data_IF_538298064775
#
_entry.id   IF_538298064775
#
_cell.length_a   1.000
_cell.length_b   1.000
_cell.length_c   1.000
_cell.angle_alpha   90.00
_cell.angle_beta   90.00
_cell.angle_gamma   90.00
#
_symmetry.space_group_name_H-M   'P 1'
#
loop_
_entity.id
_entity.type
_entity.pdbx_description
1 polymer ?
#
# COMPACT_ATOMS: atom_id res chain seq x y z
N UNK A 1 80.97 49.12 -46.13
CA UNK A 1 80.71 50.80 -45.93
C UNK A 1 79.49 50.52 -46.28
N UNK A 2 78.04 50.93 -45.38
CA UNK A 2 77.09 52.09 -45.79
C UNK A 2 76.49 51.99 -44.52
N UNK A 3 76.34 53.42 -44.26
CA UNK A 3 75.87 54.23 -43.23
C UNK A 3 73.87 53.51 -43.13
N UNK A 4 73.50 54.08 -42.16
CA UNK A 4 72.58 55.15 -41.55
C UNK A 4 71.33 55.42 -42.21
N UNK A 5 70.19 55.85 -41.72
CA UNK A 5 69.96 56.41 -40.73
C UNK A 5 68.88 56.39 -40.12
N UNK A 6 67.84 56.04 -39.45
CA UNK A 6 66.22 56.01 -38.66
C UNK A 6 65.01 56.34 -39.67
N UNK A 7 63.81 55.49 -38.83
CA UNK A 7 63.18 56.40 -38.64
C UNK A 7 61.98 55.24 -37.60
N UNK A 8 61.79 55.70 -36.31
CA UNK A 8 60.46 55.55 -35.35
C UNK A 8 59.40 55.11 -36.11
N UNK A 9 58.41 54.14 -35.49
CA UNK A 9 57.41 54.10 -35.63
C UNK A 9 56.85 53.55 -33.91
N UNK A 10 55.58 54.54 -33.49
CA UNK A 10 55.18 54.28 -32.48
C UNK A 10 54.50 53.24 -31.92
N UNK A 11 54.23 52.55 -30.71
CA UNK A 11 52.92 52.04 -30.14
C UNK A 11 51.64 52.72 -30.88
N UNK A 12 51.13 51.76 -31.31
CA UNK A 12 49.15 51.63 -31.20
C UNK A 12 49.11 49.79 -30.69
N UNK A 13 48.95 50.19 -29.17
CA UNK A 13 48.38 49.08 -28.61
C UNK A 13 46.94 48.86 -29.43
N UNK A 14 47.35 47.67 -30.06
CA UNK A 14 45.68 47.20 -30.69
C UNK A 14 45.71 45.82 -29.29
N UNK A 15 44.56 46.54 -28.51
CA UNK A 15 43.64 45.28 -27.53
C UNK A 15 43.44 44.43 -28.47
N UNK A 16 44.11 43.21 -28.44
CA UNK A 16 43.34 42.04 -28.58
C UNK A 16 42.66 41.80 -27.25
N UNK A 17 41.37 41.70 -27.88
CA UNK A 17 40.05 40.92 -27.34
C UNK A 17 40.88 39.76 -27.43
N UNK A 18 41.00 39.18 -25.71
CA UNK A 18 40.89 37.78 -25.77
C UNK A 18 39.72 36.88 -26.19
N UNK A 19 39.47 35.96 -26.60
CA UNK A 19 38.41 35.44 -26.92
C UNK A 19 37.94 34.71 -26.00
N UNK A 20 37.15 35.23 -25.42
CA UNK A 20 37.18 33.97 -23.83
C UNK A 20 36.55 32.60 -24.57
N UNK A 21 37.04 32.18 -24.01
CA UNK A 21 37.13 30.32 -24.38
C UNK A 21 35.47 30.29 -23.47
N UNK A 22 34.92 29.58 -24.02
CA UNK A 22 33.26 28.83 -23.95
C UNK A 22 33.55 28.22 -21.57
N UNK A 23 34.68 28.02 -21.68
CA UNK A 23 34.68 27.58 -20.18
C UNK A 23 34.79 28.83 -19.22
N UNK A 24 34.70 29.84 -19.29
CA UNK A 24 34.08 31.18 -18.37
C UNK A 24 32.51 31.25 -18.45
N UNK A 25 31.78 30.49 -18.99
CA UNK A 25 30.04 30.73 -18.73
C UNK A 25 29.48 29.89 -17.75
N UNK A 26 30.62 28.83 -17.30
CA UNK A 26 29.41 27.99 -16.01
C UNK A 26 30.76 28.49 -14.68
N UNK A 27 31.54 29.03 -14.84
CA UNK A 27 32.15 29.88 -13.44
C UNK A 27 31.70 30.40 -12.79
N UNK A 28 31.39 29.87 -11.03
CA UNK A 28 30.72 30.76 -10.38
C UNK A 28 31.98 31.65 -9.47
N UNK A 29 32.00 32.53 -8.89
CA UNK A 29 32.56 33.42 -7.57
C UNK A 29 33.06 32.53 -6.53
N UNK A 30 33.96 32.26 -5.77
CA UNK A 30 34.71 31.99 -5.20
C UNK A 30 34.03 31.76 -3.63
N UNK A 31 32.93 33.30 -3.48
CA UNK A 31 31.94 33.43 -2.66
C UNK A 31 30.58 32.41 -2.50
N UNK A 32 30.00 32.20 -4.14
CA UNK A 32 29.34 31.19 -4.61
C UNK A 32 29.38 30.19 -3.91
N UNK A 33 30.75 29.55 -4.70
CA UNK A 33 30.90 27.87 -4.29
C UNK A 33 31.32 28.08 -3.08
N UNK A 34 31.62 28.86 -1.93
CA UNK A 34 31.50 29.00 -0.63
C UNK A 34 30.14 28.76 0.29
N UNK A 35 29.46 29.84 -0.41
CA UNK A 35 28.19 29.33 -0.08
C UNK A 35 27.14 28.17 -0.34
N UNK A 36 27.73 27.48 -1.38
CA UNK A 36 26.75 26.50 -2.15
C UNK A 36 27.46 25.16 -1.59
N UNK A 37 28.63 25.13 -0.61
CA UNK A 37 29.06 23.81 -0.27
C UNK A 37 28.64 23.89 1.29
N UNK A 38 28.58 24.96 1.72
CA UNK A 38 27.98 25.42 2.92
C UNK A 38 26.56 25.07 3.39
N UNK A 39 26.15 25.50 2.48
CA UNK A 39 24.70 24.87 2.24
C UNK A 39 24.53 23.12 2.12
N UNK A 40 25.16 22.53 1.73
CA UNK A 40 25.57 21.24 1.58
C UNK A 40 25.70 20.27 2.79
N UNK A 41 26.32 21.14 3.96
CA UNK A 41 26.67 21.41 5.37
C UNK A 41 28.24 21.11 5.61
N UNK A 42 29.24 20.96 4.85
CA UNK A 42 30.42 21.61 5.33
C UNK A 42 31.16 22.55 5.52
N UNK A 43 31.29 23.17 6.25
CA UNK A 43 32.08 24.48 6.67
C UNK A 43 33.09 24.73 5.83
N UNK A 44 32.79 25.69 4.77
CA UNK A 44 33.77 26.04 3.55
C UNK A 44 33.41 27.67 3.44
N UNK A 45 34.78 28.11 3.20
CA UNK A 45 34.97 29.69 3.62
C UNK A 45 35.87 30.15 2.09
N UNK A 46 35.23 31.36 1.80
CA UNK A 46 36.20 31.82 0.25
C UNK A 46 37.49 31.79 0.39
N UNK A 47 38.46 31.66 1.65
CA UNK A 47 39.43 31.83 2.20
C UNK A 47 39.82 30.12 1.38
N UNK A 48 39.35 29.45 1.68
CA UNK A 48 39.74 28.08 2.09
C UNK A 48 39.97 27.68 0.53
N UNK A 49 39.31 28.30 -0.47
CA UNK A 49 39.10 28.01 -1.99
C UNK A 49 40.69 29.05 -2.54
N UNK A 50 40.98 30.16 -1.86
CA UNK A 50 42.46 30.73 -2.61
C UNK A 50 43.30 29.92 -1.81
N UNK A 51 42.72 29.28 -0.87
CA UNK A 51 44.39 28.36 0.32
C UNK A 51 44.02 27.31 -0.14
N UNK A 52 43.82 26.04 -0.61
CA UNK A 52 43.13 24.96 -0.47
C UNK A 52 43.76 24.23 0.63
N UNK A 53 43.27 23.64 1.30
CA UNK A 53 43.92 22.67 1.85
C UNK A 53 43.59 21.19 1.74
N UNK A 54 44.42 19.91 1.41
CA UNK A 54 44.27 19.47 0.69
C UNK A 54 43.08 18.36 1.21
N UNK A 55 43.08 18.41 2.74
CA UNK A 55 42.38 17.47 3.93
C UNK A 55 40.79 17.64 3.62
N UNK A 56 40.40 19.40 3.59
CA UNK A 56 39.59 20.18 3.64
C UNK A 56 39.03 19.71 2.24
N UNK A 57 40.03 19.76 1.28
CA UNK A 57 39.26 19.21 0.04
C UNK A 57 38.70 18.04 -0.54
N UNK A 58 40.00 17.19 0.10
CA UNK A 58 39.31 15.49 -0.22
C UNK A 58 37.54 15.83 0.65
N UNK A 59 37.62 15.82 1.82
CA UNK A 59 35.95 16.14 2.80
C UNK A 59 34.92 16.20 1.84
N UNK A 60 35.29 17.37 1.29
CA UNK A 60 34.22 18.35 0.28
C UNK A 60 33.79 17.37 -0.67
N UNK A 61 35.07 16.61 -1.39
CA UNK A 61 34.60 16.04 -2.85
C UNK A 61 33.94 14.63 -2.46
N UNK A 62 34.69 14.15 -0.94
CA UNK A 62 33.57 12.91 -0.48
C UNK A 62 32.07 13.15 0.03
N UNK A 63 31.73 14.40 0.36
CA UNK A 63 30.10 14.38 0.43
C UNK A 63 29.59 14.86 -0.87
N UNK A 64 30.23 15.40 -2.06
CA UNK A 64 29.49 15.38 -3.18
C UNK A 64 29.92 14.32 -3.98
N UNK A 65 30.65 13.11 -3.73
CA UNK A 65 30.16 11.78 -4.13
C UNK A 65 29.22 10.97 -3.08
N UNK A 66 29.23 11.34 -2.27
CA UNK A 66 27.64 10.52 -1.37
C UNK A 66 27.05 11.23 -1.92
N UNK A 67 26.31 12.49 -2.11
CA UNK A 67 25.23 12.97 -2.59
C UNK A 67 24.70 12.71 -3.43
N UNK A 68 25.61 12.93 -4.91
CA UNK A 68 25.49 12.50 -6.00
C UNK A 68 25.47 11.25 -6.88
N UNK A 69 26.27 10.80 -6.07
CA UNK A 69 26.29 8.75 -6.50
C UNK A 69 25.78 8.06 -5.10
N UNK A 70 25.27 8.74 -4.11
CA UNK A 70 24.62 7.61 -3.24
C UNK A 70 26.32 6.25 -2.70
N UNK A 71 27.39 6.91 -2.86
CA UNK A 71 28.49 6.23 -2.87
C UNK A 71 28.64 6.59 -1.52
N UNK A 72 28.65 5.88 -0.14
CA UNK A 72 29.61 5.82 1.07
C UNK A 72 30.56 4.90 1.46
N UNK A 73 31.60 4.90 2.27
CA UNK A 73 32.63 3.84 2.54
C UNK A 73 32.07 2.66 2.96
N UNK A 74 30.77 2.70 3.20
CA UNK A 74 30.11 1.38 3.66
C UNK A 74 29.71 0.43 2.23
N UNK A 75 29.77 0.91 0.90
CA UNK A 75 29.49 0.30 -0.86
C UNK A 75 30.84 0.36 -1.08
N UNK A 76 31.48 1.40 -0.84
CA UNK A 76 32.89 0.91 -2.04
C UNK A 76 34.26 -0.38 -1.44
N UNK A 77 33.37 -0.44 -0.20
CA UNK A 77 34.89 -1.63 1.01
C UNK A 77 34.38 -2.78 0.38
N UNK A 78 33.32 -3.03 0.47
CA UNK A 78 33.20 -4.63 -0.29
C UNK A 78 33.25 -4.59 -2.12
N UNK A 79 33.03 -3.64 -2.48
CA UNK A 79 33.53 -3.58 -3.99
C UNK A 79 34.77 -3.86 -4.04
N UNK A 80 35.56 -3.27 -3.24
CA UNK A 80 37.42 -2.84 -3.49
C UNK A 80 37.92 -3.58 -2.84
N UNK A 81 37.45 -4.37 -1.83
CA UNK A 81 37.91 -5.84 -1.22
C UNK A 81 37.57 -7.11 -2.38
N UNK A 82 36.72 -7.17 -2.71
CA UNK A 82 36.53 -7.74 -3.84
C UNK A 82 37.39 -8.03 -4.93
N UNK A 83 37.38 -6.47 -5.93
CA UNK A 83 38.22 -6.59 -6.85
C UNK A 83 40.36 -6.48 -6.46
N UNK A 84 40.47 -6.53 -4.93
CA UNK A 84 42.12 -6.28 -4.89
C UNK A 84 42.03 -8.20 -4.65
N UNK A 85 40.69 -8.65 -4.04
CA UNK A 85 41.03 -10.68 -4.41
C UNK A 85 41.14 -10.74 -5.37
N UNK A 86 40.69 -10.36 -6.42
CA UNK A 86 40.44 -10.95 -7.98
C UNK A 86 41.84 -10.38 -8.67
N UNK A 87 42.50 -9.64 -8.28
CA UNK A 87 43.84 -9.05 -8.47
C UNK A 87 44.99 -9.49 -8.20
N UNK A 88 45.02 -9.85 -6.68
CA UNK A 88 46.07 -10.66 -5.90
C UNK A 88 45.40 -11.82 -4.90
N UNK A 89 45.30 -12.87 -5.86
CA UNK A 89 44.29 -13.71 -4.77
C UNK A 89 45.23 -14.32 -3.71
N UNK A 90 46.86 -14.19 -4.03
CA UNK A 90 47.98 -14.94 -3.11
C UNK A 90 48.11 -14.03 -1.68
N UNK A 91 47.73 -12.78 -1.73
CA UNK A 91 48.59 -11.52 -1.01
C UNK A 91 47.49 -10.37 -1.07
N UNK A 92 45.71 -10.44 -0.77
CA UNK A 92 45.16 -9.31 -0.39
C UNK A 92 45.36 -8.03 0.39
N UNK A 93 46.29 -8.14 1.49
CA UNK A 93 47.04 -7.31 2.43
C UNK A 93 47.78 -6.49 1.71
N UNK A 94 48.71 -6.61 0.48
CA UNK A 94 49.72 -5.97 -0.65
C UNK A 94 49.01 -4.35 -0.49
N UNK A 95 48.01 -4.10 -0.32
CA UNK A 95 47.63 -3.04 -0.58
C UNK A 95 46.76 -2.93 0.65
N UNK A 96 47.07 -1.21 1.29
CA UNK A 96 46.60 -1.04 2.41
C UNK A 96 44.65 -1.14 2.70
N UNK A 97 44.04 -0.95 3.03
CA UNK A 97 42.53 -0.64 2.70
C UNK A 97 41.89 0.48 2.38
N UNK A 98 42.95 1.56 3.24
CA UNK A 98 42.96 3.14 2.92
C UNK A 98 43.39 3.53 1.35
N UNK A 99 44.19 3.03 1.28
CA UNK A 99 44.63 2.64 -0.40
C UNK A 99 43.76 2.27 -1.26
N UNK A 100 42.82 1.49 -1.07
CA UNK A 100 42.12 1.08 -1.84
C UNK A 100 40.97 1.53 -2.14
N UNK A 101 40.02 1.98 -0.70
CA UNK A 101 39.44 3.31 -0.62
C UNK A 101 39.15 4.46 -0.82
N UNK A 102 40.45 4.93 -1.12
CA UNK A 102 41.22 6.56 -2.21
C UNK A 102 40.89 6.52 -3.20
N UNK A 103 41.58 5.14 -3.68
CA UNK A 103 41.18 4.55 -5.27
C UNK A 103 39.68 4.20 -6.00
N UNK A 104 39.34 3.25 -5.21
CA UNK A 104 37.72 3.31 -5.74
C UNK A 104 36.93 4.76 -5.61
N UNK A 105 37.00 5.48 -4.39
CA UNK A 105 36.95 6.85 -4.50
C UNK A 105 37.29 7.57 -5.58
N UNK A 106 38.47 7.97 -5.87
CA UNK A 106 39.29 8.27 -7.50
C UNK A 106 38.51 8.11 -8.30
N UNK A 107 38.16 7.11 -8.80
CA UNK A 107 37.53 6.22 -9.96
C UNK A 107 36.06 6.64 -9.72
N UNK A 108 35.49 6.94 -8.50
CA UNK A 108 34.02 6.93 -8.88
C UNK A 108 33.39 8.55 -8.99
N UNK A 109 34.64 9.64 -8.19
CA UNK A 109 34.56 11.03 -8.45
C UNK A 109 34.97 11.51 -9.77
N UNK A 110 36.01 10.58 -10.22
CA UNK A 110 36.16 10.77 -12.22
C UNK A 110 35.03 10.84 -12.87
N UNK A 111 34.53 9.50 -12.34
CA UNK A 111 33.28 8.79 -13.27
C UNK A 111 32.06 9.92 -13.11
N UNK A 112 31.96 10.70 -12.46
CA UNK A 112 31.18 11.69 -11.76
C UNK A 112 31.45 13.03 -12.48
N UNK A 113 32.82 13.41 -12.53
CA UNK A 113 33.14 14.63 -13.24
C UNK A 113 33.44 14.37 -14.36
N UNK A 114 33.45 13.48 -15.19
CA UNK A 114 33.44 13.43 -16.50
C UNK A 114 31.73 13.57 -16.99
N UNK A 115 31.10 13.09 -16.15
CA UNK A 115 29.60 13.35 -16.53
C UNK A 115 28.98 15.09 -16.44
N UNK A 116 29.78 15.33 -15.13
CA UNK A 116 29.99 16.99 -15.14
C UNK A 116 30.46 17.69 -16.44
N UNK A 117 31.48 17.19 -17.14
CA UNK A 117 31.87 17.70 -18.23
C UNK A 117 33.36 18.15 -17.71
N UNK A 118 33.98 17.74 -16.71
CA UNK A 118 35.31 17.80 -16.54
C UNK A 118 35.88 16.04 -16.88
N UNK A 119 36.81 16.05 -18.19
CA UNK A 119 37.41 14.45 -18.37
C UNK A 119 38.68 14.63 -18.30
N UNK A 120 39.56 15.72 -17.67
CA UNK A 120 40.74 15.56 -17.08
C UNK A 120 41.14 16.12 -15.92
N UNK A 121 40.35 15.17 -14.62
CA UNK A 121 40.44 15.03 -13.16
C UNK A 121 41.63 14.21 -12.71
N UNK A 122 42.53 14.40 -11.96
CA UNK A 122 43.74 14.60 -11.70
C UNK A 122 44.25 14.00 -10.43
N UNK A 123 44.81 12.95 -9.85
CA UNK A 123 45.08 12.93 -8.29
C UNK A 123 45.76 14.14 -7.74
N UNK A 124 46.45 15.35 -8.75
CA UNK A 124 46.80 16.60 -8.63
C UNK A 124 46.28 17.17 -8.04
N UNK A 125 44.81 17.07 -8.56
CA UNK A 125 43.50 18.15 -7.60
C UNK A 125 43.03 17.52 -6.24
N UNK A 126 43.16 16.19 -5.92
CA UNK A 126 43.52 15.90 -4.48
C UNK A 126 44.08 16.31 -3.16
N UNK A 127 45.27 15.96 -3.92
CA UNK A 127 46.98 15.69 -3.06
C UNK A 127 46.97 17.64 -3.33
N UNK A 128 47.03 18.04 -4.53
CA UNK A 128 47.80 19.38 -4.48
C UNK A 128 46.84 20.61 -5.72
N UNK A 129 45.59 20.83 -4.84
CA UNK A 129 44.31 21.84 -5.20
C UNK A 129 45.60 22.84 -5.73
N UNK A 130 44.69 23.39 -6.60
CA UNK A 130 45.27 25.12 -7.32
C UNK A 130 44.10 25.53 -7.20
N UNK A 131 44.21 27.10 -6.62
CA UNK A 131 42.55 27.45 -6.84
C UNK A 131 42.18 27.77 -8.34
N UNK A 132 42.76 28.22 -9.17
CA UNK A 132 41.76 28.21 -10.64
C UNK A 132 41.49 26.77 -10.92
N UNK A 133 42.04 25.87 -10.62
CA UNK A 133 41.82 24.55 -11.33
C UNK A 133 40.05 23.78 -10.25
N UNK A 134 40.92 24.21 -8.92
CA UNK A 134 39.48 23.80 -8.23
C UNK A 134 37.96 24.80 -8.35
N UNK A 135 38.31 26.01 -8.53
CA UNK A 135 37.18 26.84 -8.36
C UNK A 135 36.36 25.94 -9.58
N UNK A 136 37.17 25.62 -10.59
CA UNK A 136 36.77 25.64 -11.96
C UNK A 136 35.74 23.72 -11.48
N UNK A 137 36.58 23.29 -11.39
CA UNK A 137 35.87 21.62 -10.71
C UNK A 137 34.79 22.18 -9.98
N UNK A 138 34.90 23.29 -8.56
CA UNK A 138 33.56 23.06 -7.90
C UNK A 138 32.45 23.66 -8.75
N UNK A 139 32.73 24.55 -9.69
CA UNK A 139 31.82 25.42 -10.41
C UNK A 139 30.85 24.41 -11.34
N UNK A 140 31.50 23.39 -11.92
CA UNK A 140 30.80 22.59 -12.82
C UNK A 140 29.86 21.55 -12.22
N UNK A 141 30.33 20.96 -11.08
CA UNK A 141 29.98 20.38 -10.07
C UNK A 141 28.97 20.88 -9.73
N UNK A 142 28.31 21.91 -8.80
CA UNK A 142 27.70 22.62 -8.23
C UNK A 142 26.75 23.09 -9.48
N UNK A 143 26.78 23.14 -10.83
CA UNK A 143 26.12 23.52 -11.54
C UNK A 143 25.45 21.99 -12.11
N UNK A 144 25.24 21.03 -12.12
CA UNK A 144 25.28 19.78 -12.32
C UNK A 144 24.16 19.10 -10.81
N UNK A 145 24.87 19.44 -9.81
CA UNK A 145 23.93 19.51 -8.97
C UNK A 145 22.93 20.09 -8.77
N UNK A 146 23.17 21.59 -8.66
CA UNK A 146 21.55 22.78 -9.36
C UNK A 146 20.36 22.17 -10.63
N UNK A 147 21.41 21.09 -11.40
CA UNK A 147 20.12 20.76 -12.44
C UNK A 147 19.65 19.76 -12.28
N UNK A 148 20.41 18.63 -11.24
CA UNK A 148 19.80 17.37 -10.96
C UNK A 148 18.52 18.23 -10.04
N UNK A 149 18.37 18.69 -9.50
CA UNK A 149 17.67 19.62 -8.34
C UNK A 149 16.88 19.89 -8.77
N UNK A 150 16.56 20.56 -9.82
CA UNK A 150 15.35 21.05 -10.37
C UNK A 150 14.73 20.21 -11.15
N UNK A 151 15.21 19.12 -11.68
CA UNK A 151 14.48 17.70 -12.64
C UNK A 151 14.15 16.73 -12.03
N UNK A 152 14.40 16.75 -10.17
CA UNK A 152 14.56 15.78 -9.50
C UNK A 152 12.88 15.30 -9.35
N UNK A 153 12.01 16.34 -9.29
CA UNK A 153 10.47 16.21 -9.11
C UNK A 153 10.27 15.68 -10.29
N UNK A 154 9.98 15.97 -10.85
CA UNK A 154 9.79 15.42 -12.96
C UNK A 154 10.44 14.28 -13.09
N UNK A 155 11.28 13.61 -12.59
CA UNK A 155 12.07 12.08 -12.26
C UNK A 155 11.33 11.35 -12.01
N UNK A 156 11.16 12.31 -10.53
CA UNK A 156 10.59 11.21 -9.49
C UNK A 156 8.84 11.07 -9.53
N UNK A 157 8.33 12.20 -9.95
CA UNK A 157 6.94 11.67 -11.05
C UNK A 157 6.59 10.74 -12.20
N UNK A 158 7.66 10.77 -12.89
CA UNK A 158 7.74 9.72 -13.84
C UNK A 158 7.87 8.35 -13.36
N UNK A 159 8.94 8.27 -12.75
CA UNK A 159 9.24 7.03 -11.79
C UNK A 159 8.45 6.45 -11.11
N UNK A 160 7.50 7.36 -10.06
CA UNK A 160 6.35 6.56 -9.57
C UNK A 160 5.47 6.46 -10.28
N UNK A 161 4.86 6.94 -11.57
CA UNK A 161 3.79 6.44 -12.88
C UNK A 161 4.70 5.38 -13.06
N UNK A 162 5.94 4.78 -13.44
CA UNK A 162 6.10 3.59 -14.08
C UNK A 162 6.48 2.53 -12.57
N UNK A 163 6.29 3.21 -12.20
CA UNK A 163 6.55 1.53 -10.42
C UNK A 163 4.91 1.58 -10.51
N UNK A 164 4.18 2.51 -9.95
CA UNK A 164 2.18 2.64 -10.49
C UNK A 164 1.95 1.98 -11.27
N UNK A 165 2.65 2.08 -12.62
CA UNK A 165 1.97 1.13 -14.10
C UNK A 165 2.47 -0.19 -13.70
N UNK A 166 3.67 -0.74 -13.24
CA UNK A 166 4.32 -1.91 -13.11
C UNK A 166 3.69 -2.90 -12.01
N UNK A 167 3.78 -2.39 -10.86
CA UNK A 167 2.55 -3.14 -9.73
C UNK A 167 1.24 -3.12 -10.54
N UNK A 168 0.47 -2.15 -11.34
CA UNK A 168 -0.85 -2.38 -11.75
C UNK A 168 -0.60 -3.85 -12.48
N UNK A 169 0.47 -4.27 -13.14
CA UNK A 169 0.26 -4.67 -14.25
C UNK A 169 0.39 -6.61 -13.94
N UNK A 170 1.60 -6.25 -12.67
CA UNK A 170 1.63 -7.16 -11.75
C UNK A 170 0.14 -7.73 -11.29
N UNK A 171 -0.48 -7.30 -10.39
CA UNK A 171 -2.00 -7.19 -9.66
C UNK A 171 -3.12 -7.95 -10.83
N UNK A 172 -2.51 -7.26 -12.44
CA UNK A 172 -3.59 -7.73 -12.91
C UNK A 172 -2.93 -9.46 -13.60
N UNK A 173 -1.67 -9.55 -14.14
CA UNK A 173 -1.47 -10.94 -14.11
C UNK A 173 -2.18 -11.41 -13.37
N UNK A 174 -1.77 -11.44 -11.69
CA UNK A 174 -2.30 -12.25 -10.69
C UNK A 174 -3.68 -12.65 -10.90
N UNK A 175 -4.29 -11.71 -10.51
CA UNK A 175 -6.19 -11.76 -10.95
C UNK A 175 -6.49 -12.61 -12.42
N UNK A 176 -5.78 -12.52 -13.71
CA UNK A 176 -6.07 -13.11 -14.81
C UNK A 176 -5.63 -14.53 -14.25
N UNK A 177 -4.33 -14.58 -14.37
CA UNK A 177 -4.04 -16.28 -13.22
C UNK A 177 -4.59 -16.92 -12.79
N UNK A 178 -5.58 -16.08 -11.55
CA UNK A 178 -6.56 -16.78 -10.69
C UNK A 178 -7.48 -16.83 -11.53
N UNK A 179 -8.37 -15.86 -12.28
CA UNK A 179 -9.16 -16.34 -13.13
C UNK A 179 -9.18 -17.89 -14.02
N UNK A 180 -8.09 -18.14 -14.86
CA UNK A 180 -7.90 -18.97 -15.75
C UNK A 180 -7.87 -20.21 -15.09
N UNK A 181 -7.08 -20.40 -13.62
CA UNK A 181 -7.45 -21.21 -12.56
C UNK A 181 -8.99 -21.70 -12.43
N UNK A 182 -9.81 -21.10 -12.24
CA UNK A 182 -11.31 -21.09 -11.77
C UNK A 182 -11.76 -21.51 -13.31
N UNK A 183 -11.48 -20.91 -14.21
CA UNK A 183 -12.25 -21.56 -15.63
C UNK A 183 -11.88 -23.09 -16.36
N UNK A 184 -9.86 -23.49 -15.58
CA UNK A 184 -10.29 -24.83 -15.73
C UNK A 184 -10.45 -25.66 -15.23
N UNK A 185 -10.85 -24.95 -13.38
CA UNK A 185 -11.76 -26.19 -12.31
C UNK A 185 -13.36 -26.18 -13.49
N UNK A 186 -14.05 -25.58 -13.61
CA UNK A 186 -14.98 -25.03 -13.94
C UNK A 186 -14.97 -26.07 -15.42
N UNK A 187 -13.99 -25.72 -16.02
CA UNK A 187 -14.01 -26.85 -17.30
C UNK A 187 -14.34 -28.24 -16.94
N UNK A 188 -13.13 -28.36 -15.58
CA UNK A 188 -12.92 -29.91 -15.39
C UNK A 188 -14.35 -30.49 -14.53
N UNK A 189 -14.83 -29.92 -14.26
CA UNK A 189 -16.04 -29.97 -13.10
C UNK A 189 -17.28 -30.10 -14.30
N UNK A 190 -17.24 -29.37 -15.15
CA UNK A 190 -18.56 -29.54 -16.35
C UNK A 190 -18.08 -31.32 -17.50
N UNK A 191 -16.91 -31.12 -17.58
CA UNK A 191 -16.37 -32.36 -18.02
C UNK A 191 -16.38 -34.04 -17.24
N UNK A 192 -16.71 -33.90 -15.77
CA UNK A 192 -17.18 -34.73 -15.30
C UNK A 192 -18.31 -34.84 -14.62
N UNK A 193 -19.18 -33.95 -14.61
CA UNK A 193 -20.86 -33.65 -14.40
C UNK A 193 -21.20 -34.49 -16.15
N UNK A 194 -21.40 -33.97 -17.29
CA UNK A 194 -21.21 -34.40 -18.82
C UNK A 194 -21.41 -35.69 -18.89
N UNK A 195 -19.90 -36.39 -18.66
CA UNK A 195 -19.87 -38.25 -17.86
C UNK A 195 -21.01 -38.52 -17.01
N UNK A 196 -21.26 -37.73 -15.44
CA UNK A 196 -22.27 -38.78 -14.70
C UNK A 196 -23.83 -38.14 -15.53
N UNK A 197 -24.23 -37.22 -16.35
CA UNK A 197 -25.29 -37.18 -17.01
C UNK A 197 -25.52 -37.81 -18.03
N UNK A 198 -24.48 -38.82 -18.70
CA UNK A 198 -24.49 -39.47 -19.80
C UNK A 198 -24.64 -40.76 -19.42
N UNK A 199 -24.28 -41.16 -17.96
CA UNK A 199 -24.26 -42.43 -17.69
C UNK A 199 -25.53 -42.80 -16.76
N UNK A 200 -26.23 -41.76 -16.66
CA UNK A 200 -27.86 -41.44 -15.66
C UNK A 200 -28.82 -41.59 -16.97
N UNK A 201 -28.41 -40.59 -17.95
CA UNK A 201 -29.26 -40.71 -19.49
C UNK A 201 -29.27 -42.36 -19.92
N UNK A 202 -27.93 -42.77 -19.87
CA UNK A 202 -28.08 -44.05 -20.49
C UNK A 202 -29.00 -45.06 -19.39
N UNK A 203 -28.63 -45.20 -18.56
CA UNK A 203 -29.60 -46.04 -17.57
C UNK A 203 -30.67 -45.44 -17.27
N UNK A 204 -31.58 -44.47 -17.83
CA UNK A 204 -33.35 -44.03 -17.87
C UNK A 204 -33.65 -44.76 -19.26
N UNK A 205 -32.48 -44.65 -20.25
CA UNK A 205 -32.97 -45.20 -21.47
C UNK A 205 -33.01 -46.97 -21.45
N UNK A 206 -32.27 -47.43 -20.53
CA UNK A 206 -32.24 -48.81 -19.97
C UNK A 206 -33.44 -49.14 -19.10
N UNK A 207 -33.61 -48.13 -18.31
CA UNK A 207 -35.33 -48.45 -17.39
C UNK A 207 -36.37 -48.27 -18.48
N UNK A 208 -36.09 -47.17 -19.68
CA UNK A 208 -37.52 -47.35 -20.60
C UNK A 208 -37.36 -48.44 -21.01
N UNK A 209 -36.64 -49.06 -21.71
CA UNK A 209 -36.64 -50.11 -22.72
C UNK A 209 -37.24 -51.69 -21.52
N UNK A 210 -36.79 -51.23 -20.25
CA UNK A 210 -36.94 -52.81 -19.54
C UNK A 210 -38.38 -52.54 -19.35
N UNK A 211 -39.38 -51.48 -19.15
CA UNK A 211 -40.39 -50.90 -19.21
C UNK A 211 -41.39 -51.22 -20.21
N UNK A 212 -40.84 -51.16 -21.32
CA UNK A 212 -41.67 -51.23 -22.52
C UNK A 212 -41.63 -52.80 -22.44
N UNK A 213 -40.33 -53.39 -22.39
CA UNK A 213 -40.55 -55.07 -22.42
C UNK A 213 -41.90 -55.47 -21.10
N UNK A 214 -41.85 -55.25 -19.97
CA UNK A 214 -42.52 -55.49 -19.04
C UNK A 214 -43.68 -54.96 -19.24
N UNK A 215 -44.02 -53.79 -19.83
CA UNK A 215 -45.63 -53.38 -20.51
C UNK A 215 -46.09 -54.64 -21.20
N UNK A 216 -45.54 -55.10 -22.22
CA UNK A 216 -45.26 -56.13 -23.43
C UNK A 216 -45.58 -57.29 -22.48
N UNK A 217 -44.58 -57.83 -22.04
CA UNK A 217 -45.06 -58.91 -20.73
C UNK A 217 -46.50 -58.64 -20.69
N UNK A 218 -46.61 -57.65 -19.36
CA UNK A 218 -48.16 -57.74 -19.04
C UNK A 218 -48.64 -57.87 -20.29
N UNK A 219 -49.05 -56.92 -21.07
CA UNK A 219 -50.52 -57.07 -22.06
C UNK A 219 -49.97 -58.66 -22.67
N UNK A 220 -49.43 -59.44 -22.63
CA UNK A 220 -49.54 -60.85 -23.18
C UNK A 220 -49.97 -61.68 -21.84
N UNK A 221 -49.80 -61.41 -20.86
CA UNK A 221 -50.31 -62.44 -19.39
C UNK A 221 -51.34 -62.08 -19.30
N UNK A 222 -52.13 -60.56 -19.47
CA UNK A 222 -53.82 -60.56 -19.60
C UNK A 222 -54.63 -60.93 -20.42
N UNK A 223 -53.95 -61.07 -21.73
CA UNK A 223 -54.22 -62.03 -22.63
C UNK A 223 -54.66 -63.22 -22.58
N UNK A 224 -53.56 -63.82 -21.75
CA UNK A 224 -53.39 -65.49 -21.42
C UNK A 224 -54.33 -65.36 -20.33
N UNK A 225 -54.88 -64.39 -19.17
CA UNK A 225 -55.83 -64.41 -18.42
C UNK A 225 -57.27 -64.35 -19.09
N UNK A 226 -57.38 -63.32 -19.66
CA UNK A 226 -58.81 -63.56 -20.71
C UNK A 226 -58.81 -64.67 -21.43
N UNK A 227 -58.24 -65.18 -21.88
CA UNK A 227 -58.26 -66.60 -22.38
C UNK A 227 -58.80 -67.47 -21.60
N UNK A 228 -57.90 -67.78 -20.84
CA UNK A 228 -58.26 -68.48 -19.35
C UNK A 228 -59.75 -68.28 -18.48
N UNK A 229 -60.05 -66.89 -18.63
CA UNK A 229 -61.25 -66.90 -18.30
C UNK A 229 -62.24 -67.04 -19.04
N UNK A 230 -62.25 -67.06 -20.17
CA UNK A 230 -63.38 -67.46 -21.36
C UNK A 230 -62.88 -69.21 -21.23
N UNK A 231 -62.21 -69.37 -21.08
CA UNK A 231 -62.52 -71.31 -21.45
C UNK A 231 -62.76 -71.50 -20.09
N UNK A 232 -62.64 -71.08 -18.60
CA UNK A 232 -63.17 -71.27 -17.30
C UNK A 232 -64.96 -71.28 -18.07
N UNK A 233 -65.16 -70.05 -18.16
CA UNK A 233 -66.60 -69.66 -18.47
C UNK A 233 -67.41 -70.53 -19.32
N UNK A 234 -66.82 -70.94 -20.67
CA UNK A 234 -66.89 -72.07 -21.37
C UNK A 234 -67.58 -73.58 -20.60
N UNK A 235 -66.22 -73.64 -19.82
CA UNK A 235 -66.51 -75.06 -18.77
C UNK A 235 -67.25 -75.16 -17.55
N UNK A 236 -67.47 -74.23 -17.39
CA UNK A 236 -68.43 -73.81 -16.45
C UNK A 236 -69.81 -73.91 -16.92
N UNK A 237 -70.36 -72.78 -18.41
CA UNK A 237 -71.51 -73.67 -18.91
C UNK A 237 -71.74 -74.44 -19.44
N UNK A 238 -70.59 -75.58 -19.80
CA UNK A 238 -70.58 -76.59 -20.30
C UNK A 238 -71.02 -77.71 -18.65
N UNK A 239 -70.33 -77.71 -17.59
CA UNK A 239 -70.99 -78.33 -16.32
C UNK A 239 -72.27 -78.23 -16.44
N UNK A 240 -72.57 -76.60 -16.22
CA UNK A 240 -74.01 -76.07 -15.85
C UNK A 240 -75.10 -77.30 -16.70
N UNK A 241 -75.00 -77.11 -18.15
CA UNK A 241 -75.62 -78.28 -18.93
C UNK A 241 -75.86 -79.25 -18.80
N UNK A 242 -74.57 -80.10 -18.66
CA UNK A 242 -74.41 -81.05 -18.34
C UNK A 242 -74.93 -81.25 -16.55
N UNK A 243 -75.53 -80.42 -15.62
CA UNK A 243 -75.80 -80.70 -14.47
C UNK A 243 -77.62 -80.64 -14.37
N UNK A 244 -77.87 -79.50 -15.28
CA UNK A 244 -79.85 -79.98 -16.25
C UNK A 244 -79.61 -80.43 -16.18
N UNK A 245 -78.40 -80.99 -17.23
CA UNK A 245 -79.34 -82.43 -18.18
C UNK A 245 -79.54 -83.97 -17.34
N UNK A 246 -78.18 -83.48 -16.07
CA UNK A 246 -77.81 -84.94 -15.27
C UNK A 246 -79.40 -84.40 -13.92
N UNK A 247 -80.04 -83.12 -13.72
CA UNK A 247 -81.35 -82.94 -13.20
C UNK A 247 -82.66 -83.74 -13.94
N UNK A 248 -82.62 -82.98 -14.71
CA UNK A 248 -83.68 -83.81 -16.21
C UNK A 248 -83.38 -85.00 -15.84
N UNK A 249 -82.70 -85.89 -16.40
CA UNK A 249 -82.13 -87.35 -16.08
C UNK A 249 -82.80 -87.96 -14.83
N UNK A 250 -82.27 -87.06 -14.07
CA UNK A 250 -82.76 -87.44 -12.45
C UNK A 250 -84.39 -87.38 -12.26
N UNK A 251 -85.16 -86.10 -12.99
CA UNK A 251 -86.36 -86.37 -12.82
C UNK A 251 -86.95 -86.98 -13.56
N UNK A 252 -86.68 -87.72 -15.21
CA UNK A 252 -87.33 -88.77 -15.50
C UNK A 252 -87.23 -90.07 -14.78
N UNK A 253 -85.88 -90.02 -14.43
CA UNK A 253 -85.87 -91.14 -13.23
C UNK A 253 -86.35 -91.14 -12.02
N UNK A 254 -86.97 -90.09 -11.66
CA UNK A 254 -88.05 -89.55 -10.27
C UNK A 254 -89.76 -89.80 -10.90
N UNK A 255 -89.80 -89.46 -11.99
CA UNK A 255 -91.18 -89.54 -13.09
C UNK A 255 -91.23 -91.35 -12.99
N UNK A 256 -90.24 -92.18 -13.55
CA UNK A 256 -90.16 -93.48 -13.55
C UNK A 256 -90.32 -94.10 -12.17
N UNK A 257 -89.76 -93.96 -11.12
CA UNK A 257 -89.82 -94.49 -10.00
C UNK A 257 -90.55 -94.62 -9.63
N UNK A 258 -92.03 -94.24 -9.80
CA UNK A 258 -93.28 -94.98 -8.75
C UNK A 258 -93.72 -95.98 -9.76
N UNK A 259 -93.27 -96.92 -11.00
CA UNK A 259 -93.18 -97.75 -11.73
C UNK A 259 -92.39 -98.88 -11.20
N UNK A 260 -91.69 -98.76 -10.08
CA UNK A 260 -90.53 -99.73 -10.28
C UNK A 260 -90.11 -99.76 -8.81
N UNK A 261 -91.00 -101.11 -8.11
CA UNK A 261 -90.69 -101.41 -6.47
C UNK A 261 -91.12 -100.53 -5.10
N UNK A 262 -92.34 -101.10 -5.02
CA UNK A 262 -93.13 -102.36 -3.66
C UNK A 262 -92.08 -101.65 -2.55
N UNK A 263 -93.19 -101.95 -1.24
CA UNK A 263 -92.60 -102.07 0.13
C UNK A 263 -92.64 -100.11 0.37
N UNK A 264 -93.54 -100.32 1.37
CA UNK A 264 -93.96 -99.14 1.48
C UNK A 264 -93.47 -98.68 2.95
N UNK A 265 -92.24 -100.02 3.42
CA UNK A 265 -91.70 -99.88 4.89
C UNK A 265 -90.47 -99.80 4.75
N UNK A 266 -90.05 -99.87 3.50
CA UNK A 266 -88.43 -99.30 3.00
C UNK A 266 -88.64 -98.06 2.85
N UNK A 267 -89.52 -97.64 2.16
CA UNK A 267 -89.51 -95.92 2.04
C UNK A 267 -89.94 -94.94 3.05
N UNK A 268 -90.73 -95.80 4.13
CA UNK A 268 -90.75 -94.48 5.50
C UNK A 268 -89.08 -94.80 6.42
N UNK A 269 -88.54 -95.99 6.50
CA UNK A 269 -87.42 -96.58 6.85
C UNK A 269 -86.22 -95.28 6.56
N UNK A 270 -86.11 -94.80 4.97
CA UNK A 270 -85.43 -94.18 4.15
C UNK A 270 -85.58 -92.82 4.16
N UNK A 271 -87.06 -92.42 4.70
CA UNK A 271 -87.80 -91.21 4.62
C UNK A 271 -87.06 -90.38 5.99
N UNK A 272 -87.19 -91.63 6.93
CA UNK A 272 -86.95 -91.44 8.78
C UNK A 272 -85.24 -90.89 8.53
N UNK A 273 -84.34 -91.95 7.92
CA UNK A 273 -83.18 -91.31 7.95
C UNK A 273 -82.54 -90.04 6.77
N UNK A 274 -83.89 -89.92 6.02
CA UNK A 274 -82.93 -88.89 5.08
C UNK A 274 -83.66 -87.71 5.90
N UNK A 275 -84.45 -87.85 6.83
CA UNK A 275 -85.08 -87.06 7.46
C UNK A 275 -84.29 -86.64 8.95
N UNK A 276 -83.78 -87.69 9.38
CA UNK A 276 -82.40 -87.43 10.45
C UNK A 276 -81.08 -87.01 9.87
N UNK A 277 -81.22 -86.95 8.50
CA UNK A 277 -79.67 -86.71 8.26
C UNK A 277 -80.12 -85.06 7.94
N UNK A 278 -81.14 -84.86 7.09
CA UNK A 278 -81.46 -83.20 7.25
C UNK A 278 -81.67 -82.74 8.23
N UNK A 279 -81.96 -83.02 9.05
CA UNK A 279 -82.03 -82.32 10.43
C UNK A 279 -80.25 -82.18 11.24
N UNK A 280 -79.92 -83.29 10.98
CA UNK A 280 -78.30 -82.71 11.21
C UNK A 280 -77.24 -82.47 10.65
N UNK A 281 -77.60 -82.13 9.10
CA UNK A 281 -77.18 -80.93 8.17
C UNK A 281 -77.47 -79.50 8.61
N UNK A 282 -78.68 -79.58 8.68
CA UNK A 282 -78.87 -78.39 9.08
C UNK A 282 -78.65 -77.67 10.40
N UNK A 283 -78.42 -78.72 11.19
CA UNK A 283 -77.50 -78.53 12.43
C UNK A 283 -76.29 -78.15 12.37
N UNK A 284 -75.60 -78.90 11.45
CA UNK A 284 -73.54 -78.96 10.70
C UNK A 284 -73.90 -77.45 10.35
N UNK A 285 -74.63 -76.96 9.34
CA UNK A 285 -74.53 -75.73 9.18
C UNK A 285 -75.18 -74.22 9.83
N UNK A 286 -75.79 -74.73 10.65
CA UNK A 286 -76.28 -73.35 11.97
C UNK A 286 -74.61 -73.45 12.85
N UNK A 287 -73.92 -74.35 12.91
CA UNK A 287 -73.16 -74.34 13.58
C UNK A 287 -71.76 -73.80 13.08
N UNK A 288 -71.74 -74.05 11.20
CA UNK A 288 -70.92 -73.33 10.36
C UNK A 288 -71.02 -72.06 10.27
N UNK A 289 -72.28 -71.35 9.90
CA UNK A 289 -73.21 -70.13 10.26
C UNK A 289 -72.58 -69.46 11.51
N UNK A 290 -72.41 -69.97 12.34
CA UNK A 290 -72.23 -69.41 13.61
C UNK A 290 -70.46 -69.21 13.55
N UNK A 291 -69.97 -70.04 13.38
CA UNK A 291 -68.24 -69.96 13.51
C UNK A 291 -67.52 -68.54 11.87
N UNK A 292 -68.64 -68.92 11.20
CA UNK A 292 -68.41 -67.83 9.68
C UNK A 292 -68.44 -66.56 10.73
N UNK A 293 -69.44 -66.57 11.21
CA UNK A 293 -70.03 -64.65 11.97
C UNK A 293 -68.94 -64.49 12.97
N UNK A 294 -68.75 -65.41 13.53
CA UNK A 294 -67.54 -65.30 14.62
C UNK A 294 -66.03 -64.89 14.21
N UNK A 295 -65.66 -65.82 13.20
CA UNK A 295 -64.66 -65.31 12.18
C UNK A 295 -64.80 -64.14 11.67
N UNK A 296 -65.55 -63.93 11.40
CA UNK A 296 -65.87 -62.84 10.35
C UNK A 296 -65.92 -61.39 11.40
N UNK A 297 -66.38 -61.46 12.97
CA UNK A 297 -65.93 -60.47 14.14
C UNK A 297 -64.87 -60.15 14.03
N UNK A 298 -64.00 -61.24 14.23
CA UNK A 298 -62.49 -61.89 14.92
C UNK A 298 -61.81 -60.82 13.59
N UNK A 299 -62.18 -61.26 11.68
CA UNK A 299 -61.53 -60.51 11.10
C UNK A 299 -61.85 -59.00 11.07
N UNK A 300 -63.32 -58.42 11.39
CA UNK A 300 -63.41 -57.22 11.72
C UNK A 300 -62.30 -56.66 12.63
N UNK A 301 -62.05 -57.24 13.88
CA UNK A 301 -61.02 -56.74 14.93
C UNK A 301 -59.83 -56.80 14.29
N UNK A 302 -58.85 -57.65 13.42
CA UNK A 302 -57.77 -57.70 12.90
C UNK A 302 -57.77 -56.51 11.90
N UNK A 303 -58.53 -55.99 11.05
CA UNK A 303 -58.65 -55.10 10.06
C UNK A 303 -58.58 -53.35 10.82
N UNK A 304 -59.53 -53.40 12.15
CA UNK A 304 -59.26 -52.58 12.99
C UNK A 304 -57.84 -51.95 13.52
N UNK A 305 -57.30 -53.30 14.26
CA UNK A 305 -55.49 -53.43 14.48
C UNK A 305 -54.72 -52.75 13.66
N UNK A 306 -54.92 -53.38 12.31
CA UNK A 306 -54.12 -53.22 11.03
C UNK A 306 -54.29 -51.59 10.69
N UNK A 307 -55.66 -51.12 11.05
CA UNK A 307 -55.33 -49.10 10.40
C UNK A 307 -54.89 -48.81 11.38
N UNK A 308 -55.13 -49.38 12.88
CA UNK A 308 -54.17 -48.29 14.40
C UNK A 308 -52.61 -48.67 13.56
N UNK A 309 -52.45 -49.67 13.54
CA UNK A 309 -50.75 -50.03 13.12
C UNK A 309 -50.46 -48.70 11.69
N UNK A 310 -51.30 -48.97 11.01
CA UNK A 310 -50.66 -48.36 9.70
C UNK A 310 -50.77 -46.85 10.16
N UNK A 311 -51.94 -46.35 11.64
CA UNK A 311 -51.69 -44.93 11.83
C UNK A 311 -50.78 -44.64 12.64
N UNK A 312 -50.11 -45.91 13.11
CA UNK A 312 -48.66 -45.16 14.30
C UNK A 312 -47.75 -45.40 13.36
N UNK A 313 -47.76 -46.42 12.24
CA UNK A 313 -46.53 -46.14 11.39
C UNK A 313 -46.51 -44.70 10.60
N UNK A 314 -47.64 -43.92 10.60
CA UNK A 314 -47.29 -42.52 9.50
C UNK A 314 -47.11 -41.36 10.36
N UNK A 315 -47.78 -41.55 11.94
CA UNK A 315 -47.57 -41.40 13.10
C UNK A 315 -45.63 -41.33 13.33
N UNK A 316 -45.13 -42.08 13.23
CA UNK A 316 -43.81 -42.30 13.13
C UNK A 316 -42.55 -41.77 11.81
N UNK A 317 -43.32 -42.15 10.83
CA UNK A 317 -43.04 -41.10 9.41
C UNK A 317 -42.86 -39.33 10.15
N UNK A 318 -43.72 -39.08 10.25
CA UNK A 318 -43.82 -37.22 10.46
C UNK A 318 -42.41 -37.15 11.54
N UNK A 319 -42.87 -38.08 12.47
CA UNK A 319 -41.77 -38.11 13.75
C UNK A 319 -40.46 -38.07 13.54
N UNK A 320 -40.13 -38.84 12.52
CA UNK A 320 -38.73 -39.13 11.71
C UNK A 320 -38.28 -37.65 10.71
N UNK A 321 -39.61 -36.95 10.26
CA UNK A 321 -38.84 -36.05 9.50
C UNK A 321 -38.50 -34.57 10.49
N UNK A 322 -39.57 -34.83 11.45
CA UNK A 322 -39.43 -33.39 12.07
C UNK A 322 -38.05 -33.82 12.81
N UNK A 323 -37.27 -35.44 13.48
CA UNK A 323 -36.88 -34.96 13.84
C UNK A 323 -35.04 -34.80 12.94
N UNK A 324 -35.16 -35.36 11.54
CA UNK A 324 -34.45 -34.67 10.39
C UNK A 324 -34.72 -33.11 10.53
N UNK A 325 -35.24 -32.26 10.88
CA UNK A 325 -35.38 -30.71 10.73
C UNK A 325 -34.41 -29.74 11.57
N UNK A 326 -34.99 -30.69 13.00
CA UNK A 326 -34.53 -30.60 14.08
C UNK A 326 -33.18 -30.69 14.55
N UNK A 327 -32.51 -31.65 13.73
CA UNK A 327 -31.06 -32.13 13.55
C UNK A 327 -30.64 -30.78 12.31
N UNK A 328 -30.66 -30.54 10.99
CA UNK A 328 -30.62 -29.39 10.76
C UNK A 328 -30.43 -27.96 11.52
N UNK A 329 -31.41 -28.00 12.31
CA UNK A 329 -31.48 -26.37 12.75
C UNK A 329 -30.75 -26.08 14.22
N UNK A 330 -30.07 -27.59 14.89
CA UNK A 330 -29.10 -27.67 15.93
C UNK A 330 -27.82 -27.47 14.91
N UNK A 331 -27.67 -28.29 13.73
CA UNK A 331 -26.44 -27.87 13.18
C UNK A 331 -26.42 -26.31 12.73
N UNK A 332 -27.57 -25.75 12.08
CA UNK A 332 -27.38 -24.28 12.25
C UNK A 332 -26.90 -23.23 13.22
N UNK A 333 -27.87 -23.45 14.13
CA UNK A 333 -27.80 -22.88 15.55
C UNK A 333 -26.21 -23.19 16.17
N UNK A 334 -25.03 -24.66 15.88
CA UNK A 334 -23.82 -25.06 16.46
C UNK A 334 -22.70 -23.51 15.14
N UNK A 335 -23.22 -23.49 14.12
CA UNK A 335 -22.99 -22.90 13.34
C UNK A 335 -22.69 -21.20 13.70
N UNK A 336 -23.93 -20.97 13.96
CA UNK A 336 -24.42 -19.81 13.97
C UNK A 336 -23.09 -18.96 15.45
N UNK A 337 -23.73 -19.92 16.83
CA UNK A 337 -22.80 -19.84 17.80
C UNK A 337 -21.29 -19.53 17.77
N UNK A 338 -20.54 -20.50 17.18
CA UNK A 338 -19.40 -20.65 16.22
C UNK A 338 -19.03 -19.18 15.85
N UNK A 339 -19.58 -18.63 14.88
CA UNK A 339 -19.95 -17.64 13.95
C UNK A 339 -19.51 -16.06 15.24
N UNK A 340 -21.04 -16.51 15.97
CA UNK A 340 -21.07 -15.09 17.09
C UNK A 340 -19.65 -15.62 17.73
N UNK A 341 -19.12 -16.69 18.19
CA UNK A 341 -18.16 -16.80 18.96
C UNK A 341 -16.67 -16.21 18.32
N UNK A 342 -16.47 -16.20 16.77
CA UNK A 342 -15.05 -16.06 16.12
C UNK A 342 -15.69 -14.03 16.11
N UNK A 343 -16.52 -14.01 15.64
CA UNK A 343 -17.42 -12.43 15.64
C UNK A 343 -16.80 -11.75 17.01
N UNK A 344 -17.30 -12.35 18.46
CA UNK A 344 -16.95 -11.77 19.76
C UNK A 344 -15.75 -11.71 20.11
N UNK A 345 -14.79 -12.40 19.56
CA UNK A 345 -13.42 -12.60 20.13
C UNK A 345 -12.65 -11.81 18.92
N UNK A 346 -13.11 -11.38 17.50
CA UNK A 346 -12.74 -10.29 16.61
C UNK A 346 -13.06 -8.67 17.25
N UNK A 347 -14.29 -8.72 17.62
CA UNK A 347 -14.67 -7.48 18.25
C UNK A 347 -13.48 -7.06 19.65
N UNK A 348 -13.62 -8.31 20.45
CA UNK A 348 -12.27 -8.13 21.36
C UNK A 348 -11.07 -7.25 21.22
N UNK A 349 -10.50 -8.14 20.02
CA UNK A 349 -9.46 -7.63 19.68
C UNK A 349 -9.44 -6.12 19.10
N UNK A 350 -10.24 -5.88 18.13
CA UNK A 350 -10.53 -4.26 17.83
C UNK A 350 -10.63 -3.35 18.66
N UNK A 351 -11.00 -3.94 20.28
CA UNK A 351 -11.44 -3.09 21.19
C UNK A 351 -9.90 -2.74 22.09
N UNK A 352 -8.99 -3.80 21.89
CA UNK A 352 -7.82 -3.40 22.43
C UNK A 352 -7.30 -3.20 21.59
N UNK A 353 -7.24 -2.99 20.09
CA UNK A 353 -6.56 -2.72 19.48
C UNK A 353 -6.57 -0.89 19.55
N UNK A 354 -8.06 -0.83 19.71
CA UNK A 354 -8.31 0.95 19.83
C UNK A 354 -8.06 1.30 21.34
N UNK A 355 -8.05 0.45 22.20
CA UNK A 355 -7.47 1.13 23.54
C UNK A 355 -5.87 1.31 23.73
N UNK A 356 -4.82 0.75 22.69
CA UNK A 356 -3.79 0.30 22.22
C UNK A 356 -3.92 1.97 21.67
N UNK A 357 -4.44 2.21 20.38
CA UNK A 357 -4.35 3.25 19.44
C UNK A 357 -4.69 4.78 20.30
N UNK A 358 -5.79 4.82 20.96
CA UNK A 358 -6.21 5.46 22.10
C UNK A 358 -5.23 6.50 22.95
N UNK A 359 -4.32 5.19 23.49
CA UNK A 359 -2.80 5.26 24.67
C UNK A 359 -2.24 5.89 23.76
N UNK A 360 -1.41 5.73 22.46
CA UNK A 360 -0.69 6.46 21.90
C UNK A 360 -1.07 7.74 21.07
N UNK A 361 -1.98 8.35 20.43
CA UNK A 361 -2.66 9.44 20.33
C UNK A 361 -3.07 10.47 21.64
N UNK A 362 -3.57 9.88 22.89
CA UNK A 362 -2.86 10.55 23.90
C UNK A 362 -1.36 10.93 23.96
N UNK A 363 -0.36 10.27 24.54
CA UNK A 363 0.74 10.31 24.28
C UNK A 363 1.28 11.55 22.80
N UNK A 364 0.67 11.08 21.90
CA UNK A 364 1.59 12.51 20.82
C UNK A 364 0.47 13.67 21.01
N UNK A 365 -0.66 13.52 21.68
CA UNK A 365 -1.44 14.81 22.02
C UNK A 365 -0.22 15.17 23.00
N UNK A 366 -0.18 15.06 24.15
CA UNK A 366 0.68 15.55 25.17
C UNK A 366 1.87 16.05 24.85
N UNK A 367 2.59 15.20 23.69
CA UNK A 367 3.70 15.24 23.46
C UNK A 367 3.53 16.66 22.38
N UNK A 368 2.62 17.05 21.87
CA UNK A 368 2.46 18.12 20.86
C UNK A 368 2.60 19.29 21.22
N UNK A 369 1.19 19.36 22.62
CA UNK A 369 1.28 20.10 23.62
C UNK A 369 2.16 20.38 24.26
N UNK A 370 3.29 19.96 24.65
CA UNK A 370 4.35 20.02 25.31
C UNK A 370 5.24 20.64 24.29
N UNK A 371 5.66 20.82 23.19
CA UNK A 371 6.29 21.38 22.09
C UNK A 371 5.76 22.17 21.97
N UNK A 372 4.25 22.60 21.81
CA UNK A 372 3.64 23.80 21.66
C UNK A 372 3.74 24.94 22.75
N UNK A 373 4.03 24.51 23.80
CA UNK A 373 3.98 24.93 24.88
C UNK A 373 5.61 25.84 25.12
N UNK A 374 6.56 24.98 25.12
CA UNK A 374 8.22 25.45 24.93
C UNK A 374 8.21 26.13 23.36
N UNK A 375 7.66 26.23 22.64
CA UNK A 375 7.40 26.91 21.24
C UNK A 375 7.02 28.04 21.52
N UNK A 376 5.84 28.82 22.44
CA UNK A 376 5.05 29.39 22.77
C UNK A 376 5.73 30.09 23.76
N UNK A 377 6.81 29.50 24.85
CA UNK A 377 7.77 29.87 25.67
C UNK A 377 8.98 30.73 25.09
N UNK A 378 9.35 29.80 24.12
CA UNK A 378 10.54 30.89 23.33
C UNK A 378 10.16 31.97 22.90
N UNK A 379 9.00 31.70 22.05
CA UNK A 379 8.57 33.36 21.00
C UNK A 379 8.27 34.15 22.11
N UNK A 380 7.91 33.96 23.20
CA UNK A 380 7.84 34.97 24.82
C UNK A 380 9.17 35.45 24.90
N UNK A 381 10.03 34.56 24.86
CA UNK A 381 11.55 35.46 25.79
C UNK A 381 12.22 35.27 24.73
N UNK A 382 12.00 34.75 23.26
CA UNK A 382 12.47 36.25 22.10
C UNK A 382 12.01 37.03 22.38
N UNK A 383 10.72 37.34 22.17
CA UNK A 383 10.12 39.03 22.03
C UNK A 383 10.88 39.77 23.10
N UNK A 384 10.68 39.34 25.00
CA UNK A 384 11.09 40.23 25.78
C UNK A 384 12.67 40.47 25.24
N UNK A 385 13.06 39.81 25.18
CA UNK A 385 14.77 39.62 24.64
C UNK A 385 14.77 41.05 23.39
N UNK A 386 14.16 40.92 22.55
CA UNK A 386 13.97 41.94 21.34
C UNK A 386 13.17 43.27 22.08
N UNK A 387 12.39 43.22 22.64
CA UNK A 387 12.46 44.52 23.36
C UNK A 387 13.00 45.63 24.34
N UNK A 388 13.74 44.27 25.01
CA UNK A 388 14.99 44.77 25.82
C UNK A 388 16.07 45.40 25.18
N UNK A 389 16.46 44.73 23.73
CA UNK A 389 17.51 45.00 23.07
C UNK A 389 16.46 46.04 22.12
N UNK A 390 15.50 46.80 22.01
CA UNK A 390 14.74 47.83 21.47
C UNK A 390 15.07 48.77 22.26
N UNK A 391 14.71 48.61 23.81
CA UNK A 391 15.05 50.03 24.79
C UNK A 391 16.41 50.28 24.98
N UNK A 392 17.49 49.31 25.03
CA UNK A 392 18.87 49.12 24.91
C UNK A 392 19.13 50.21 23.70
N UNK A 393 18.42 49.71 22.56
CA UNK A 393 18.98 50.87 21.45
C UNK A 393 18.64 52.18 21.24
N UNK A 394 17.41 52.34 21.79
CA UNK A 394 16.84 53.57 22.04
C UNK A 394 17.90 54.34 22.87
N UNK A 395 18.14 53.73 24.02
CA UNK A 395 18.80 54.26 25.23
C UNK A 395 20.34 54.78 24.56
N UNK A 396 20.89 54.00 23.76
CA UNK A 396 22.22 54.20 23.22
C UNK A 396 22.16 55.12 22.26
N UNK A 397 20.81 55.10 21.53
CA UNK A 397 20.90 56.58 21.01
C UNK A 397 20.48 57.70 21.22
N UNK A 398 20.05 58.05 22.13
CA UNK A 398 19.70 59.13 23.30
C UNK A 398 21.18 59.62 23.68
N UNK A 399 21.53 58.41 24.27
CA UNK A 399 23.26 58.68 24.78
C UNK A 399 23.73 59.38 23.44
N UNK A 400 23.87 58.31 22.15
CA UNK A 400 24.59 59.29 21.40
C UNK A 400 24.44 60.28 20.80
N UNK A 401 23.13 60.65 20.86
CA UNK A 401 22.36 62.60 20.23
C UNK A 401 22.80 63.41 21.56
N UNK A 402 23.11 62.78 22.84
CA UNK A 402 23.08 64.13 24.09
C UNK A 402 24.86 64.05 24.09
N UNK A 403 25.63 63.15 23.68
CA UNK A 403 26.70 63.16 23.37
C UNK A 403 27.41 63.81 22.21
N UNK A 404 26.54 63.96 21.45
CA UNK A 404 26.78 64.50 19.63
C UNK A 404 26.41 66.56 20.25
N UNK A 405 25.18 66.76 21.17
CA UNK A 405 25.04 67.74 21.48
C UNK A 405 26.10 68.52 22.15
N UNK A 406 26.28 67.91 23.17
CA UNK A 406 27.66 68.02 23.77
C UNK A 406 28.75 68.41 23.16
N UNK A 407 28.90 67.27 22.18
CA UNK A 407 30.50 67.69 20.96
C UNK A 407 30.20 68.92 20.21
N UNK A 408 29.19 69.32 19.79
CA UNK A 408 28.55 70.43 19.07
C UNK A 408 28.68 71.65 20.30
N UNK A 409 28.23 71.38 21.15
CA UNK A 409 28.54 72.86 22.18
C UNK A 409 30.00 72.69 22.91
N UNK A 410 30.98 71.62 22.22
CA UNK A 410 32.71 71.87 22.91
C UNK A 410 33.16 72.60 21.48
N UNK A 411 32.72 72.19 20.29
CA UNK A 411 33.03 72.53 19.12
C UNK A 411 32.94 74.10 18.87
N UNK A 412 31.37 74.76 19.02
CA UNK A 412 31.47 75.82 19.18
C UNK A 412 32.20 76.43 19.80
N UNK A 413 32.43 76.30 21.28
CA UNK A 413 32.99 76.70 22.14
C UNK A 413 34.54 77.19 21.68
N UNK A 414 35.12 75.90 21.32
CA UNK A 414 36.27 76.16 20.61
C UNK A 414 36.30 76.91 19.63
N UNK A 415 35.47 76.87 18.41
CA UNK A 415 35.52 78.17 17.39
C UNK A 415 35.19 79.34 18.12
N UNK A 416 34.11 79.98 19.31
CA UNK A 416 34.55 80.94 20.01
C UNK A 416 35.73 81.23 20.45
N UNK A 417 36.39 80.37 21.01
CA UNK A 417 37.82 80.82 21.44
C UNK A 417 38.55 81.05 20.54
N UNK A 418 38.51 80.29 19.16
CA UNK A 418 39.90 80.19 18.37
C UNK A 418 39.34 81.57 17.55
N UNK A 419 38.07 82.07 17.30
CA UNK A 419 37.92 83.41 16.78
C UNK A 419 38.41 84.44 17.74
N UNK A 420 38.39 84.46 19.00
CA UNK A 420 38.52 85.44 19.72
C UNK A 420 40.15 85.60 20.22
N UNK A 421 40.95 84.23 19.91
CA UNK A 421 42.38 84.00 19.67
C UNK A 421 42.72 84.54 18.64
N UNK A 422 41.98 84.61 17.36
CA UNK A 422 42.34 85.10 15.92
C UNK A 422 42.06 86.71 16.26
N UNK A 423 40.99 87.52 16.53
CA UNK A 423 40.81 88.85 16.93
C UNK A 423 41.94 89.62 17.59
N UNK A 424 42.33 88.62 19.15
CA UNK A 424 43.25 89.22 19.66
C UNK A 424 44.71 89.32 18.91
N UNK A 425 44.83 88.21 18.39
CA UNK A 425 46.09 88.29 17.57
C UNK A 425 45.91 89.67 16.10
N UNK A 426 45.00 89.77 15.66
CA UNK A 426 44.98 91.05 14.84
C UNK A 426 44.82 92.47 15.34
N UNK A 427 44.35 92.32 17.00
CA UNK A 427 44.76 93.46 17.57
C UNK A 427 45.97 93.42 18.05
N UNK A 428 46.79 92.90 18.08
CA UNK A 428 48.37 92.94 18.64
C UNK A 428 48.85 92.87 17.44
N UNK A 429 48.76 92.27 16.68
CA UNK A 429 49.14 92.86 15.17
C UNK A 429 48.93 94.68 14.67
N UNK A 430 47.93 94.94 14.65
CA UNK A 430 48.03 96.41 14.82
C UNK A 430 48.52 97.64 15.78
N UNK A 431 48.47 96.82 16.96
CA UNK A 431 49.27 97.88 17.57
C UNK A 431 50.42 97.63 17.60
N UNK A 432 51.11 96.70 17.30
CA UNK A 432 52.45 96.59 16.68
C UNK A 432 52.89 97.49 15.64
N UNK A 433 51.58 97.42 14.49
CA UNK A 433 51.87 98.30 13.66
C UNK A 433 51.59 99.54 13.68
N UNK A 434 50.85 99.91 14.69
CA UNK A 434 50.79 101.26 15.33
C UNK A 434 51.80 101.75 15.95
N UNK A 435 52.67 100.93 17.16
CA UNK A 435 53.69 101.19 17.54
C UNK A 435 54.73 101.61 16.93
N UNK A 436 54.90 100.44 15.65
CA UNK A 436 55.96 100.62 14.67
C UNK A 436 56.18 101.70 13.85
N UNK A 437 54.81 102.49 13.51
CA UNK A 437 54.68 103.64 12.47
C UNK A 437 54.64 104.73 13.64
N UNK A 438 54.78 105.02 14.80
CA UNK A 438 55.21 105.69 15.85
C UNK A 438 56.62 106.23 16.18
N UNK A 439 57.04 104.34 16.07
CA UNK A 439 58.56 104.54 16.35
C UNK A 439 59.59 105.14 14.67
N UNK A 440 58.95 105.10 13.72
CA UNK A 440 59.44 105.55 12.54
C UNK A 440 58.88 106.94 12.30
N UNK A 441 58.13 107.52 12.85
CA UNK A 441 57.48 109.19 13.19
C UNK A 441 58.79 109.88 14.19
N UNK A 442 58.97 108.97 15.15
CA UNK A 442 59.93 109.10 16.15
C UNK A 442 61.54 109.07 15.42
N UNK A 443 61.51 108.27 14.55
CA UNK A 443 62.51 108.23 14.30
C UNK A 443 62.87 109.17 12.77
N UNK A 444 62.02 109.94 12.18
CA UNK A 444 61.64 110.65 11.22
C UNK A 444 61.85 111.74 12.09
N UNK A 445 61.20 112.33 12.78
CA UNK A 445 61.80 113.17 13.64
C UNK A 445 63.01 113.84 14.44
N UNK A 446 63.61 112.40 14.79
CA UNK A 446 64.91 112.72 15.37
C UNK A 446 65.95 112.50 14.23
N UNK A 447 65.94 112.14 12.84
CA UNK A 447 66.21 112.39 11.92
C UNK A 447 66.27 113.84 11.41
N UNK A 448 64.95 114.69 11.55
CA UNK A 448 65.00 116.24 11.22
C UNK A 448 65.58 116.85 12.19
N UNK A 449 65.26 116.57 13.61
CA UNK A 449 66.41 117.15 14.23
C UNK A 449 68.04 117.29 14.27
N UNK A 450 68.53 116.00 13.77
CA UNK A 450 69.68 116.29 13.26
C UNK A 450 69.96 117.10 12.29
N UNK A 451 68.81 116.62 10.95
CA UNK A 451 69.24 117.30 10.04
C UNK A 451 68.70 119.29 10.56
N UNK A 452 68.17 119.47 11.08
CA UNK A 452 68.20 121.19 11.59
C UNK A 452 69.45 121.31 12.39
N UNK A 453 69.84 120.49 13.40
CA UNK A 453 70.82 121.07 14.05
C UNK A 453 72.37 120.87 13.15
N UNK A 454 72.83 120.14 11.74
CA UNK A 454 73.58 120.36 10.92
C UNK A 454 73.42 121.56 10.08
N UNK A 455 72.52 121.87 10.43
CA UNK A 455 71.73 123.26 9.36
C UNK A 455 72.60 124.53 10.19
N UNK A 456 72.70 124.79 11.65
CA UNK A 456 72.92 125.22 12.67
C UNK A 456 74.46 125.62 13.05
N UNK A 457 75.01 125.24 11.96
CA UNK A 457 76.33 124.52 11.88
C UNK A 457 77.06 125.82 10.95
#
# INVERSE_FOLDING_TARGET
MNSQYRNSIQHQQRVKKREEEPVDFMRLSDKEIASCISEMGIPFQASDILKPNPQVIQMVFEHLGELVMTTTRDTLDPAMRAAAEDVCSEFPEIVPTETRLLMGFFVQLRTMLEQCGINDFSFSDLVRPTHDRLAKILSYAINFIRFRETHTSVIDENFNKAEATKARIETLYTENQGMEQRLEEMKRNRKAMEVAVKEKMRRNDELKARLLELRKGQERVAEQLERAKAEKARSQATLEEKTERLVRVRQESEKLRPYVLQSPAALQSALTELSDNLVREKAQIDSLERRCRALQTSGDSFTFVQNDVHNCVKVLEEIAVELQKEEEEDARAAKNRDALAERGNNVREVEQNEKLLQRQLKKWEERTEELRRKHKDRDEANKAKMDELRELQKHLREERAEKGREMDRRKVRIEQTEKKMADLKDNIEQEVHSAHEEYLKLESHIKLYITEMEQSI
#
